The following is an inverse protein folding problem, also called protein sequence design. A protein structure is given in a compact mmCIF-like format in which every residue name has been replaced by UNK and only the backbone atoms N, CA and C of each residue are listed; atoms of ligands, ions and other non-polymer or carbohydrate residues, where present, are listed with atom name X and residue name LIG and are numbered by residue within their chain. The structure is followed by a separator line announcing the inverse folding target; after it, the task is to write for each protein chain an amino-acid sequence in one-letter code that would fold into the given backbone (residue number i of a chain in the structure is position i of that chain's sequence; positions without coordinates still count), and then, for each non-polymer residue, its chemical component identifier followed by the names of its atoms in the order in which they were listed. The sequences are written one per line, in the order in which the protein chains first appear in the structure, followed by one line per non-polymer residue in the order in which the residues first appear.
data_IF_484519742785
#
_entry.id   IF_484519742785
#
_cell.length_a   1.000
_cell.length_b   1.000
_cell.length_c   1.000
_cell.angle_alpha   90.00
_cell.angle_beta   90.00
_cell.angle_gamma   90.00
#
_symmetry.space_group_name_H-M   'P 1'
#
loop_
_entity.id
_entity.type
_entity.pdbx_description
1 polymer ?
#
# COMPACT_ATOMS: atom_id res chain seq x y z
N UNK A 1 -32.85 -16.33 -49.24
CA UNK A 1 -31.66 -15.33 -49.51
C UNK A 1 -31.13 -14.62 -48.41
N UNK A 2 -30.97 -14.23 -47.58
CA UNK A 2 -30.70 -14.23 -46.48
C UNK A 2 -29.34 -14.33 -45.71
N UNK A 3 -28.04 -13.30 -45.98
CA UNK A 3 -27.18 -13.57 -45.25
C UNK A 3 -26.91 -13.18 -43.84
N UNK A 4 -26.43 -13.66 -42.91
CA UNK A 4 -26.80 -13.18 -41.51
C UNK A 4 -25.18 -12.96 -41.60
N UNK A 5 -24.65 -11.67 -40.85
CA UNK A 5 -23.82 -10.84 -40.71
C UNK A 5 -22.87 -10.85 -39.16
N UNK A 6 -22.69 -11.95 -38.54
CA UNK A 6 -21.86 -12.42 -37.76
C UNK A 6 -21.11 -11.27 -37.23
N UNK A 7 -21.25 -10.57 -36.02
CA UNK A 7 -20.46 -9.57 -35.66
C UNK A 7 -19.81 -9.73 -34.60
N UNK A 8 -18.47 -10.83 -34.48
CA UNK A 8 -17.93 -11.11 -33.43
C UNK A 8 -17.11 -10.34 -32.62
N UNK A 9 -17.43 -10.10 -31.57
CA UNK A 9 -16.76 -8.67 -30.52
C UNK A 9 -15.64 -10.07 -30.30
N UNK A 10 -14.35 -9.44 -30.79
CA UNK A 10 -12.84 -9.18 -30.58
C UNK A 10 -12.88 -9.04 -28.72
N UNK A 11 -13.28 -9.83 -27.71
CA UNK A 11 -12.53 -9.60 -26.47
C UNK A 11 -10.81 -9.11 -26.47
N UNK A 12 -10.83 -7.68 -26.19
CA UNK A 12 -9.59 -7.14 -26.11
C UNK A 12 -8.88 -7.70 -25.19
N UNK A 13 -7.83 -8.25 -25.55
CA UNK A 13 -6.99 -9.83 -24.78
C UNK A 13 -6.10 -8.26 -23.78
N UNK A 14 -6.00 -8.43 -22.82
CA UNK A 14 -5.04 -7.58 -21.84
C UNK A 14 -3.50 -7.61 -21.89
N UNK A 15 -3.60 -6.23 -21.95
CA UNK A 15 -1.83 -5.95 -22.60
C UNK A 15 -1.20 -6.41 -21.84
N UNK A 16 -0.09 -7.28 -22.15
CA UNK A 16 1.07 -7.68 -21.76
C UNK A 16 1.83 -6.65 -20.77
N UNK A 17 2.14 -6.85 -19.76
CA UNK A 17 3.09 -5.47 -19.72
C UNK A 17 4.74 -5.97 -20.33
N UNK A 18 5.14 -4.28 -20.04
CA UNK A 18 6.49 -4.37 -21.04
C UNK A 18 7.63 -5.84 -20.07
N UNK A 19 8.79 -6.68 -21.04
CA UNK A 19 9.22 -7.05 -20.50
C UNK A 19 10.51 -6.76 -19.18
N UNK A 20 10.14 -5.69 -18.81
CA UNK A 20 11.50 -5.48 -18.18
C UNK A 20 10.75 -4.76 -16.77
N UNK A 21 9.88 -4.67 -16.62
CA UNK A 21 9.07 -4.49 -15.26
C UNK A 21 8.59 -5.32 -14.58
N UNK A 22 8.33 -7.01 -15.17
CA UNK A 22 8.45 -7.83 -14.48
C UNK A 22 9.38 -7.82 -13.43
N UNK A 23 10.36 -8.35 -13.59
CA UNK A 23 11.49 -8.70 -13.20
C UNK A 23 11.90 -8.04 -11.97
N UNK A 24 11.86 -6.53 -11.89
CA UNK A 24 12.26 -5.59 -10.96
C UNK A 24 11.20 -5.55 -9.98
N UNK A 25 10.06 -5.66 -10.14
CA UNK A 25 8.91 -6.39 -8.79
C UNK A 25 9.31 -7.33 -8.31
N UNK A 26 9.48 -8.31 -9.21
CA UNK A 26 9.45 -9.73 -8.03
C UNK A 26 11.17 -9.57 -6.98
N UNK A 27 11.66 -8.70 -7.55
CA UNK A 27 13.19 -8.70 -6.79
C UNK A 27 12.75 -7.74 -5.19
N UNK A 28 11.93 -7.20 -5.69
CA UNK A 28 11.63 -6.21 -4.80
C UNK A 28 10.94 -6.39 -3.47
N UNK A 29 10.03 -7.25 -3.95
CA UNK A 29 9.35 -7.82 -2.78
C UNK A 29 9.25 -9.05 -2.56
N UNK A 30 10.21 -9.89 -3.32
CA UNK A 30 10.83 -11.25 -2.50
C UNK A 30 12.32 -10.74 -2.23
N UNK A 31 12.66 -9.84 -1.63
CA UNK A 31 13.71 -9.04 -0.86
C UNK A 31 13.47 -9.35 0.45
N UNK A 32 14.83 -9.66 0.55
CA UNK A 32 15.13 -9.51 2.12
C UNK A 32 14.11 -8.19 3.33
N UNK A 33 14.28 -7.76 2.42
CA UNK A 33 14.01 -6.74 3.12
C UNK A 33 12.32 -6.38 3.61
N UNK A 34 11.57 -6.66 2.42
CA UNK A 34 10.30 -7.06 2.33
C UNK A 34 9.68 -8.14 3.43
N UNK A 35 10.48 -9.14 3.17
CA UNK A 35 10.57 -10.13 4.52
C UNK A 35 10.14 -9.78 6.03
N UNK A 36 11.24 -8.95 6.41
CA UNK A 36 11.80 -7.97 7.33
C UNK A 36 10.59 -7.27 8.00
N UNK A 37 10.24 -6.30 6.83
CA UNK A 37 9.16 -5.53 7.02
C UNK A 37 7.72 -6.20 7.27
N UNK A 38 7.38 -7.04 6.82
CA UNK A 38 6.43 -8.19 6.81
C UNK A 38 6.06 -8.52 8.34
N UNK A 39 7.32 -9.01 9.06
CA UNK A 39 7.79 -9.84 10.54
C UNK A 39 7.23 -8.97 10.93
N UNK A 40 7.72 -7.51 10.87
CA UNK A 40 7.95 -6.27 11.84
C UNK A 40 6.43 -5.82 12.19
N UNK A 41 5.81 -5.71 10.51
CA UNK A 41 4.45 -5.36 10.98
C UNK A 41 3.23 -6.05 11.39
N UNK A 42 3.27 -7.36 11.07
CA UNK A 42 2.83 -8.21 11.83
C UNK A 42 2.66 -8.62 13.29
N UNK A 43 4.36 -8.78 13.74
CA UNK A 43 4.33 -8.53 15.30
C UNK A 43 4.05 -7.13 16.11
N UNK A 44 3.92 -6.32 15.20
CA UNK A 44 3.41 -5.05 15.65
C UNK A 44 1.98 -4.89 16.15
N UNK A 45 1.45 -6.32 14.93
CA UNK A 45 -0.17 -6.01 14.88
C UNK A 45 -0.67 -7.10 16.08
N UNK A 46 -0.02 -7.98 16.80
CA UNK A 46 0.09 -9.20 17.96
C UNK A 46 0.47 -8.13 18.44
N UNK A 47 1.30 -7.61 19.29
CA UNK A 47 1.73 -6.66 20.29
C UNK A 47 0.60 -5.29 20.56
N UNK A 48 -0.04 -4.76 19.61
CA UNK A 48 -0.99 -3.87 19.75
C UNK A 48 -2.09 -4.64 20.22
N UNK A 49 -2.78 -5.84 19.72
CA UNK A 49 -3.78 -6.30 20.18
C UNK A 49 -3.75 -7.22 21.47
N UNK A 50 -3.03 -7.53 21.87
CA UNK A 50 -2.38 -7.94 23.20
C UNK A 50 -2.42 -6.35 23.88
N UNK A 51 -1.83 -5.77 23.88
CA UNK A 51 -1.82 -4.51 24.48
C UNK A 51 -3.29 -3.84 24.89
N UNK A 52 -3.62 -3.74 23.76
CA UNK A 52 -5.74 -2.58 24.13
C UNK A 52 -6.26 -4.34 24.65
N UNK A 53 -6.29 -5.00 24.17
CA UNK A 53 -7.21 -6.03 25.44
C UNK A 53 -6.80 -6.51 26.32
N UNK A 54 -5.67 -6.15 27.14
CA UNK A 54 -4.92 -6.57 28.64
C UNK A 54 -4.32 -5.32 28.84
N UNK A 55 -3.18 -4.93 28.86
CA UNK A 55 -3.02 -3.70 30.54
C UNK A 55 -3.37 -2.77 29.57
N UNK A 56 -3.91 -2.36 28.59
CA UNK A 56 -4.22 -0.69 28.25
C UNK A 56 -5.37 -0.78 28.25
N UNK A 57 -6.29 -1.80 28.54
CA UNK A 57 -7.48 -1.68 29.03
C UNK A 57 -7.78 -0.90 30.76
N UNK A 58 -6.65 -1.78 31.18
CA UNK A 58 -6.81 -1.13 32.95
C UNK A 58 -6.16 0.03 32.97
N UNK A 59 -5.19 0.55 31.95
CA UNK A 59 -4.44 1.54 32.42
C UNK A 59 -5.99 2.80 31.89
N UNK A 60 -6.40 2.64 30.68
CA UNK A 60 -7.61 3.48 30.35
C UNK A 60 -8.36 4.28 31.15
N UNK A 61 -8.46 3.21 31.87
CA UNK A 61 -9.45 3.27 33.35
C UNK A 61 -9.46 4.12 34.59
N UNK A 62 -7.86 4.61 34.45
CA UNK A 62 -7.36 5.57 35.47
C UNK A 62 -6.94 6.96 34.64
N UNK A 63 -7.46 7.05 33.51
CA UNK A 63 -6.83 8.49 33.11
C UNK A 63 -7.51 9.42 33.53
N UNK A 64 -7.31 10.93 33.53
CA UNK A 64 -8.47 11.61 33.85
C UNK A 64 -9.43 11.68 32.31
N UNK A 65 -10.89 12.51 32.54
CA UNK A 65 -11.62 12.07 31.28
C UNK A 65 -10.99 12.54 29.87
N UNK A 66 -10.25 13.85 29.86
CA UNK A 66 -9.85 14.11 28.55
C UNK A 66 -8.88 12.97 28.09
N UNK A 67 -7.69 12.93 28.77
CA UNK A 67 -6.54 11.71 28.48
C UNK A 67 -7.81 10.58 28.09
N UNK A 68 -8.29 10.14 28.97
CA UNK A 68 -9.81 9.22 28.43
C UNK A 68 -10.00 8.57 26.52
N UNK A 69 -10.48 9.91 26.68
CA UNK A 69 -11.24 10.44 25.32
C UNK A 69 -10.03 10.43 24.19
N UNK A 70 -8.78 10.91 24.36
CA UNK A 70 -8.02 11.05 23.66
C UNK A 70 -7.39 9.44 23.20
N UNK A 71 -6.81 8.49 24.04
CA UNK A 71 -6.60 7.18 24.22
C UNK A 71 -7.56 6.40 23.70
N UNK A 72 -8.66 6.45 23.72
CA UNK A 72 -10.03 5.54 22.62
C UNK A 72 -9.63 6.20 21.20
N UNK A 73 -9.62 7.66 20.95
CA UNK A 73 -9.40 8.48 19.58
C UNK A 73 -8.16 7.70 19.14
N UNK A 74 -6.65 7.32 19.98
CA UNK A 74 -5.34 6.89 19.26
C UNK A 74 -5.72 5.35 19.39
N UNK A 75 -6.06 4.99 20.30
CA UNK A 75 -6.21 3.55 20.27
C UNK A 75 -7.22 3.15 18.51
N UNK A 76 -8.48 3.97 18.60
CA UNK A 76 -9.04 3.63 16.90
C UNK A 76 -8.10 4.11 15.72
N UNK A 77 -7.33 4.61 15.98
CA UNK A 77 -6.33 5.14 14.71
C UNK A 77 -5.38 3.64 14.52
N UNK A 78 -4.71 3.93 15.77
CA UNK A 78 -3.42 2.84 15.68
C UNK A 78 -3.90 1.22 15.32
N UNK A 79 -5.67 0.77 15.57
CA UNK A 79 -5.84 -0.13 15.09
C UNK A 79 -6.44 -0.20 13.47
N UNK A 80 -6.89 1.18 13.12
CA UNK A 80 -7.16 1.33 11.75
C UNK A 80 -6.21 1.48 11.07
N UNK A 81 -5.04 2.03 11.42
CA UNK A 81 -3.56 1.99 10.68
C UNK A 81 -3.09 0.60 10.20
N UNK A 82 -2.98 -0.35 11.71
CA UNK A 82 -2.30 -1.60 11.48
C UNK A 82 -3.57 -2.44 10.57
N UNK A 83 -4.64 -2.51 10.51
CA UNK A 83 -5.59 -2.95 9.43
C UNK A 83 -4.72 -2.78 8.23
N UNK A 84 -4.72 -1.69 7.72
CA UNK A 84 -4.48 -0.81 6.44
C UNK A 84 -2.63 -1.55 6.29
N UNK A 85 -2.02 -1.60 7.10
CA UNK A 85 -0.62 -2.16 7.36
C UNK A 85 -0.56 -3.58 6.66
N UNK A 86 -1.51 -4.34 7.82
CA UNK A 86 -1.61 -5.61 7.36
C UNK A 86 -2.29 -6.18 6.29
N UNK A 87 -3.09 -5.23 5.89
CA UNK A 87 -4.20 -5.93 4.15
C UNK A 87 -2.97 -5.40 3.36
N UNK A 88 -1.86 -4.11 3.16
CA UNK A 88 -1.06 -4.19 2.07
C UNK A 88 0.13 -5.41 2.15
N UNK A 89 0.31 -5.60 3.45
CA UNK A 89 1.80 -6.45 3.80
C UNK A 89 0.96 -8.07 3.26
N UNK A 90 -0.40 -8.65 3.70
CA UNK A 90 -0.64 -9.68 3.05
C UNK A 90 -1.01 -9.83 1.52
N UNK A 91 -1.46 -8.79 1.27
CA UNK A 91 -1.56 -8.80 -0.49
C UNK A 91 -0.44 -8.79 -1.47
N UNK A 92 0.75 -7.91 -0.90
CA UNK A 92 2.16 -8.26 -1.58
C UNK A 92 2.73 -9.30 -1.48
N UNK A 93 1.82 -10.00 0.06
CA UNK A 93 2.59 -11.38 0.02
C UNK A 93 1.93 -12.64 -1.10
N UNK A 94 0.91 -12.43 -1.20
CA UNK A 94 0.08 -12.86 -1.92
C UNK A 94 0.53 -13.11 -3.64
N UNK A 95 1.39 -11.57 -3.78
CA UNK A 95 1.48 -11.38 -5.41
C UNK A 95 2.94 -12.01 -5.06
N UNK A 96 3.82 -11.96 -4.14
CA UNK A 96 5.30 -12.48 -4.22
C UNK A 96 5.21 -14.09 -4.35
N UNK A 97 4.05 -14.80 -3.62
CA UNK A 97 3.74 -16.28 -3.69
C UNK A 97 2.94 -16.81 -4.96
N UNK A 98 2.88 -15.80 -5.80
CA UNK A 98 2.03 -15.89 -7.51
C UNK A 98 0.50 -16.54 -7.09
N UNK A 99 -0.04 -16.21 -6.06
CA UNK A 99 -1.43 -16.71 -5.58
C UNK A 99 -2.65 -15.30 -6.35
N UNK A 100 -1.46 -14.07 -6.70
CA UNK A 100 -2.17 -13.35 -6.71
C UNK A 100 -1.69 -12.41 -8.14
N UNK A 101 -2.51 -11.95 -9.14
CA UNK A 101 -1.77 -11.43 -9.68
C UNK A 101 -1.67 -10.07 -9.82
N UNK A 102 -0.71 -9.08 -10.56
CA UNK A 102 0.05 -7.84 -10.27
C UNK A 102 -1.54 -6.93 -10.82
N UNK A 103 -2.45 -7.50 -11.62
CA UNK A 103 -3.79 -6.56 -11.59
C UNK A 103 -4.64 -6.96 -10.72
N UNK A 104 -5.06 -7.73 -9.99
CA UNK A 104 -5.83 -8.14 -9.05
C UNK A 104 -4.99 -7.59 -7.79
N UNK A 105 -3.92 -7.85 -7.51
CA UNK A 105 -3.72 -6.50 -6.07
C UNK A 105 -3.79 -5.45 -6.37
N UNK A 106 -3.65 -4.75 -7.67
CA UNK A 106 -4.04 -3.55 -7.76
C UNK A 106 -5.51 -2.82 -7.84
N UNK A 107 -6.56 -3.81 -7.81
CA UNK A 107 -7.36 -3.87 -7.47
C UNK A 107 -7.48 -3.71 -6.12
N UNK A 108 -6.95 -4.66 -5.21
CA UNK A 108 -6.98 -4.61 -3.40
C UNK A 108 -6.52 -3.21 -3.10
N UNK A 109 -5.46 -3.34 -3.59
CA UNK A 109 -4.59 -2.00 -2.85
C UNK A 109 -5.28 -0.73 -3.23
N UNK A 110 -6.59 -0.30 -4.43
CA UNK A 110 -7.40 0.96 -3.89
C UNK A 110 -8.07 0.66 -2.89
N UNK A 111 -8.77 -0.48 -2.73
CA UNK A 111 -9.69 -0.56 -1.29
C UNK A 111 -9.05 -0.30 -0.07
N UNK A 112 -7.60 -0.49 0.13
CA UNK A 112 -6.50 -0.39 1.43
C UNK A 112 -5.92 1.23 1.06
N UNK A 113 -6.88 1.69 0.98
CA UNK A 113 -6.35 3.37 1.28
C UNK A 113 -5.41 3.92 2.83
N UNK A 114 -3.78 3.65 1.88
CA UNK A 114 -3.33 4.12 3.35
C UNK A 114 -3.46 5.94 3.22
N UNK A 115 -4.21 6.16 3.93
CA UNK A 115 -4.45 7.46 4.51
C UNK A 115 -3.71 7.88 5.28
N UNK A 116 -2.81 9.11 4.93
CA UNK A 116 -2.62 9.61 6.71
C UNK A 116 -3.61 10.53 7.30
N UNK A 117 -3.85 10.11 8.42
CA UNK A 117 -4.65 10.35 9.49
C UNK A 117 -4.20 11.14 10.10
N UNK A 118 -4.34 12.71 9.80
CA UNK A 118 -3.75 13.93 9.61
C UNK A 118 -4.38 14.99 11.33
N UNK A 119 -5.23 14.01 11.83
CA UNK A 119 -5.69 14.77 12.41
C UNK A 119 -4.56 14.07 13.82
N UNK A 120 -3.54 14.76 14.21
CA UNK A 120 -2.91 14.23 15.27
C UNK A 120 -3.62 15.20 16.62
N UNK A 121 -3.61 13.96 17.71
CA UNK A 121 -3.97 14.65 18.99
C UNK A 121 -2.73 15.61 19.73
N UNK A 122 -3.31 16.95 20.12
CA UNK A 122 -1.88 17.94 20.17
C UNK A 122 -1.22 17.48 21.22
N UNK A 123 0.28 17.67 21.05
CA UNK A 123 0.72 17.26 21.09
C UNK A 123 0.81 17.12 23.16
N UNK A 124 0.41 18.14 23.57
CA UNK A 124 0.59 18.13 25.04
C UNK A 124 -0.64 16.60 25.58
N UNK A 125 -1.53 16.58 24.61
CA UNK A 125 -2.61 15.73 25.36
C UNK A 125 -1.88 14.28 25.08
N UNK A 126 -1.16 13.97 24.15
CA UNK A 126 -0.48 12.59 23.48
C UNK A 126 0.29 12.68 24.51
N UNK A 127 1.00 13.23 24.99
CA UNK A 127 2.40 13.11 26.13
C UNK A 127 1.64 12.45 27.13
N UNK A 128 0.07 12.72 27.74
CA UNK A 128 -0.48 12.15 28.66
C UNK A 128 -1.14 10.66 28.17
N UNK A 129 -1.15 10.17 27.32
CA UNK A 129 -1.26 8.60 26.63
C UNK A 129 -0.48 7.73 27.25
N UNK A 130 -0.30 6.59 27.67
CA UNK A 130 -0.04 5.52 28.36
C UNK A 130 1.51 5.23 27.48
N UNK A 131 2.75 5.35 28.54
CA UNK A 131 3.80 5.00 27.52
C UNK A 131 3.96 4.10 26.36
N UNK A 132 3.04 2.75 26.40
CA UNK A 132 3.16 1.80 25.55
C UNK A 132 2.23 2.22 24.54
N UNK A 133 0.89 2.74 24.91
CA UNK A 133 0.20 3.26 23.60
C UNK A 133 0.99 4.09 22.57
N UNK A 134 2.05 5.28 23.17
CA UNK A 134 2.51 6.14 22.58
C UNK A 134 3.40 5.35 21.65
N UNK A 135 4.32 4.38 22.59
CA UNK A 135 5.22 3.31 21.46
C UNK A 135 4.90 2.55 20.13
N UNK A 136 3.92 2.20 20.61
CA UNK A 136 3.13 1.09 19.50
C UNK A 136 2.45 1.96 18.45
N UNK A 137 1.60 3.48 18.72
CA UNK A 137 1.80 4.40 17.90
C UNK A 137 2.57 4.86 17.01
N UNK A 138 3.53 5.70 17.39
CA UNK A 138 4.81 5.76 17.04
C UNK A 138 5.54 4.71 16.20
N UNK A 139 5.54 3.53 16.40
CA UNK A 139 5.77 2.57 15.45
C UNK A 139 5.53 2.30 14.34
N UNK A 140 3.94 2.28 14.38
CA UNK A 140 3.07 1.71 13.14
C UNK A 140 2.90 2.88 12.21
N UNK A 141 3.86 4.46 12.56
CA UNK A 141 3.52 5.31 11.48
C UNK A 141 4.91 5.42 10.93
N UNK A 142 5.97 4.80 11.82
CA UNK A 142 7.48 4.46 10.78
C UNK A 142 7.09 3.15 9.80
N UNK A 143 6.25 2.10 10.08
CA UNK A 143 5.96 0.94 9.37
C UNK A 143 5.07 1.63 8.00
N UNK A 144 4.08 2.40 8.54
CA UNK A 144 2.95 2.56 7.70
C UNK A 144 4.52 3.96 6.41
N UNK A 145 5.01 4.40 7.06
CA UNK A 145 5.50 5.35 6.10
C UNK A 145 6.90 4.65 5.04
N UNK A 146 7.03 3.90 5.68
CA UNK A 146 8.23 2.81 4.93
C UNK A 146 7.48 1.84 3.70
N UNK A 147 6.00 1.35 4.13
CA UNK A 147 4.99 0.93 3.25
C UNK A 147 4.32 1.60 2.14
N UNK A 148 4.15 2.92 2.51
CA UNK A 148 3.48 4.43 1.31
C UNK A 148 4.91 4.35 0.57
N UNK A 149 6.17 4.63 0.29
CA UNK A 149 7.28 4.54 0.23
C UNK A 149 7.48 3.38 -0.58
N UNK A 150 7.63 2.15 -0.25
CA UNK A 150 7.38 0.83 -1.36
C UNK A 150 6.33 1.12 -1.99
N UNK A 151 4.92 1.08 -1.88
CA UNK A 151 3.58 1.37 -2.47
C UNK A 151 3.85 2.41 -3.89
N UNK A 152 4.79 3.34 -3.54
CA UNK A 152 4.90 4.44 -4.62
C UNK A 152 6.11 3.73 -5.98
N UNK A 153 6.94 3.47 -5.05
CA UNK A 153 8.02 2.38 -5.89
C UNK A 153 7.40 1.82 -6.65
N UNK A 154 6.96 0.70 -6.16
CA UNK A 154 6.34 -0.25 -7.08
C UNK A 154 4.82 0.49 -8.21
N UNK A 155 4.39 1.36 -7.88
CA UNK A 155 3.89 1.86 -8.96
C UNK A 155 4.35 2.69 -9.74
N UNK A 156 5.72 3.48 -9.50
CA UNK A 156 6.27 4.31 -10.42
C UNK A 156 7.64 3.02 -11.27
N UNK A 157 7.49 1.72 -10.56
CA UNK A 157 8.37 1.25 -11.49
C UNK A 157 7.26 0.45 -12.68
N UNK A 158 5.79 0.55 -12.21
CA UNK A 158 5.18 0.48 -13.42
C UNK A 158 4.42 0.75 -14.46
N UNK A 159 4.55 1.85 -14.15
CA UNK A 159 4.05 3.35 -14.88
C UNK A 159 5.01 3.23 -16.21
N UNK A 160 4.07 2.88 -17.81
CA UNK A 160 4.53 2.50 -18.52
C UNK A 160 6.06 3.89 -18.50
N UNK A 161 7.13 3.70 -19.16
CA UNK A 161 8.32 4.69 -19.27
C UNK A 161 7.43 5.71 -19.89
N UNK A 162 6.97 7.12 -19.62
CA UNK A 162 6.43 7.83 -20.46
C UNK A 162 7.88 8.48 -21.24
N UNK A 163 8.54 8.29 -22.22
CA UNK A 163 9.85 8.68 -22.87
C UNK A 163 9.47 10.13 -22.15
N UNK A 164 10.90 11.01 -21.99
CA UNK A 164 10.63 12.07 -21.52
C UNK A 164 10.41 12.95 -22.73
N UNK A 165 9.34 13.43 -22.77
CA UNK A 165 8.55 14.36 -24.40
C UNK A 165 9.78 15.43 -24.49
N UNK A 166 10.48 15.20 -25.80
CA UNK A 166 12.06 15.81 -26.47
C UNK A 166 13.40 14.37 -26.13
N UNK A 167 12.77 13.34 -25.61
CA UNK A 167 13.90 12.38 -26.26
C UNK A 167 14.23 12.26 -27.76
N UNK A 168 15.41 13.02 -28.81
CA UNK A 168 15.64 12.14 -29.63
C UNK A 168 15.34 10.79 -30.08
N UNK A 169 14.95 10.15 -29.57
CA UNK A 169 14.49 8.62 -29.50
C UNK A 169 12.93 8.55 -29.76
N UNK A 170 12.17 9.78 -28.96
CA UNK A 170 10.88 9.22 -29.31
C UNK A 170 10.39 10.58 -30.75
N UNK A 171 11.45 11.97 -31.08
CA UNK A 171 11.02 11.82 -32.09
C UNK A 171 11.88 11.20 -33.09
N UNK A 172 12.28 10.22 -32.94
CA UNK A 172 12.97 9.46 -34.57
C UNK A 172 11.32 7.87 -34.29
N UNK A 173 10.86 7.61 -33.78
CA UNK A 173 10.02 7.07 -33.64
C UNK A 173 8.05 8.06 -34.70
N UNK A 174 8.56 8.86 -34.09
CA UNK A 174 7.18 9.80 -34.13
C UNK A 174 7.54 9.99 -36.33
N UNK A 175 8.59 10.12 -36.55
CA UNK A 175 9.57 10.64 -37.77
C UNK A 175 9.07 8.96 -38.23
N UNK A 176 9.02 8.07 -37.94
CA UNK A 176 9.38 6.44 -38.74
C UNK A 176 7.64 6.24 -38.62
N UNK A 177 6.64 6.50 -37.33
CA UNK A 177 5.74 6.28 -37.67
C UNK A 177 4.42 7.18 -38.66
N UNK A 178 5.22 8.68 -39.02
CA UNK A 178 4.61 9.38 -39.76
C UNK A 178 4.98 9.25 -41.56
N UNK A 179 6.27 8.71 -41.38
CA UNK A 179 6.73 8.07 -42.75
C UNK A 179 5.91 6.94 -43.48
N UNK A 180 5.29 5.93 -42.12
CA UNK A 180 4.76 4.48 -42.92
C UNK A 180 3.05 5.25 -42.87
N UNK A 181 2.29 6.37 -42.79
CA UNK A 181 1.32 6.32 -42.01
C UNK A 181 0.83 6.77 -43.92
N UNK A 182 1.05 6.97 -44.67
CA UNK A 182 1.03 7.25 -46.25
C UNK A 182 0.62 6.04 -46.94
#
# INVERSE_FOLDING_TARGET
MGRQHDGGKRLSEPANPPPGAVPFIHRLTASPAFRDLFREGMALVEEAAGYLDGPGRAESRLLPRTAALAYATESMRLTTRLMQVASWLLVQRAVNEGELTSNQALTGRHRVKLSRQDLACAAEIFEQLPPTLRALSRRSLRVQERIIHLDQSLLSARAPEAFPRGSVVAQQVERLRAAFSN
#
